data_IF_150254821229
#
_entry.id   IF_150254821229
#
_cell.length_a   1.000
_cell.length_b   1.000
_cell.length_c   1.000
_cell.angle_alpha   90.00
_cell.angle_beta   90.00
_cell.angle_gamma   90.00
#
_symmetry.space_group_name_H-M   'P 1'
#
loop_
_entity.id
_entity.type
_entity.pdbx_description
1 polymer ?
#
# COMPACT_ATOMS: atom_id res chain seq x y z
N UNK A 1 -14.53 0.25 6.06
CA UNK A 1 -13.41 -0.21 6.17
C UNK A 1 -12.80 1.12 6.24
N UNK A 2 -11.42 1.58 6.19
CA UNK A 2 -10.91 2.42 5.55
C UNK A 2 -9.70 2.10 5.13
N UNK A 3 -9.74 2.35 3.72
CA UNK A 3 -8.36 2.33 3.31
C UNK A 3 -8.41 0.96 1.90
N UNK A 4 -9.47 0.23 1.84
CA UNK A 4 -9.43 -0.46 0.59
C UNK A 4 -9.85 0.85 -0.45
N UNK A 5 -10.53 1.28 -0.84
CA UNK A 5 -11.21 2.14 -1.33
C UNK A 5 -9.84 2.88 -1.44
N UNK A 6 -9.00 3.67 -1.00
CA UNK A 6 -7.72 3.97 -1.06
C UNK A 6 -6.72 3.55 -1.98
N UNK A 7 -6.43 2.12 -1.13
CA UNK A 7 -5.58 1.39 -2.15
C UNK A 7 -6.38 0.97 -3.49
N UNK A 8 -7.51 0.91 -4.00
CA UNK A 8 -7.71 0.52 -5.08
C UNK A 8 -7.68 1.95 -6.13
N UNK A 9 -7.35 2.89 -5.61
CA UNK A 9 -7.21 4.26 -6.53
C UNK A 9 -5.41 4.76 -6.44
N UNK A 10 -5.31 3.90 -5.58
CA UNK A 10 -3.14 3.78 -5.52
C UNK A 10 -2.91 3.08 -7.18
N UNK A 11 -2.26 3.54 -8.24
CA UNK A 11 -1.30 3.34 -9.02
C UNK A 11 -0.93 1.67 -8.74
N UNK A 12 -0.41 0.72 -9.56
CA UNK A 12 0.42 -0.64 -9.62
C UNK A 12 1.25 -0.70 -8.96
N UNK A 13 2.04 0.70 -9.05
CA UNK A 13 3.98 1.20 -9.01
C UNK A 13 3.67 2.15 -7.35
N UNK A 14 2.13 2.61 -6.93
CA UNK A 14 2.39 3.06 -5.79
C UNK A 14 2.12 2.11 -4.73
N UNK A 15 1.32 1.31 -5.04
CA UNK A 15 0.94 -0.53 -4.75
C UNK A 15 1.82 -0.70 -3.92
N UNK A 16 3.28 -1.28 -5.10
CA UNK A 16 4.31 -1.60 -5.09
C UNK A 16 5.07 -0.98 -3.86
N UNK A 17 5.31 0.24 -3.98
CA UNK A 17 6.45 1.38 -2.82
C UNK A 17 5.82 0.77 -1.35
N UNK A 18 4.17 0.86 -1.64
CA UNK A 18 3.39 0.98 -0.23
C UNK A 18 3.75 -0.65 0.07
N UNK A 19 4.01 -1.84 -0.29
CA UNK A 19 4.23 -3.14 -0.44
C UNK A 19 5.72 -3.41 0.12
N UNK A 20 6.64 -2.86 -0.47
CA UNK A 20 8.07 -2.19 -0.46
C UNK A 20 8.33 -2.04 0.89
N UNK A 21 8.12 -0.93 1.23
CA UNK A 21 8.22 -0.34 2.55
C UNK A 21 7.55 -0.94 4.21
N UNK A 22 6.72 -1.79 3.35
CA UNK A 22 5.99 -2.39 4.55
C UNK A 22 7.08 -3.68 5.14
N UNK A 23 7.92 -4.48 4.10
CA UNK A 23 8.79 -5.14 4.03
C UNK A 23 10.14 -4.85 4.23
N UNK A 24 10.31 -3.51 5.13
CA UNK A 24 11.55 -2.62 5.36
C UNK A 24 12.23 -2.60 4.21
N UNK A 25 11.90 -2.48 2.68
CA UNK A 25 12.61 -1.57 1.56
C UNK A 25 12.35 -0.36 2.12
N UNK A 26 13.01 0.48 0.77
CA UNK A 26 13.42 2.03 1.10
C UNK A 26 12.78 2.78 -0.48
N UNK A 27 12.87 4.02 -0.35
CA UNK A 27 12.26 4.81 -1.74
C UNK A 27 13.56 5.04 -2.53
N UNK A 28 15.06 5.06 -1.91
CA UNK A 28 15.59 5.63 -2.70
C UNK A 28 16.23 5.66 -3.87
N UNK A 29 15.69 4.25 -4.81
CA UNK A 29 15.29 4.05 -6.45
C UNK A 29 14.40 4.44 -6.76
N UNK A 30 13.25 4.72 -6.43
CA UNK A 30 12.04 5.29 -6.72
C UNK A 30 11.99 6.22 -7.07
N UNK A 31 11.35 7.05 -8.23
CA UNK A 31 11.23 8.06 -9.09
C UNK A 31 10.38 9.20 -8.05
N UNK A 32 11.00 10.31 -7.81
CA UNK A 32 10.07 11.29 -6.96
C UNK A 32 8.64 11.50 -6.82
N UNK A 33 8.16 11.55 -8.55
CA UNK A 33 6.86 11.36 -8.98
C UNK A 33 6.19 10.34 -8.99
N UNK A 34 6.66 9.47 -8.49
CA UNK A 34 6.13 7.63 -7.83
C UNK A 34 5.71 7.57 -6.50
N UNK A 35 6.31 8.28 -5.57
CA UNK A 35 5.95 8.89 -3.96
C UNK A 35 5.66 10.17 -3.67
N UNK A 36 5.19 11.39 -4.68
CA UNK A 36 4.94 12.92 -4.35
C UNK A 36 2.76 12.30 -4.04
N UNK A 37 2.39 10.91 -5.11
CA UNK A 37 1.00 11.18 -4.26
C UNK A 37 0.66 10.43 -2.72
N UNK A 38 1.77 9.86 -2.60
CA UNK A 38 1.72 8.64 -1.88
C UNK A 38 2.32 9.91 -0.61
N UNK A 39 3.00 10.80 -0.45
CA UNK A 39 3.34 11.71 0.62
C UNK A 39 2.02 12.28 0.79
N UNK A 40 1.39 13.33 0.07
CA UNK A 40 0.55 13.47 -0.23
C UNK A 40 -0.66 13.41 0.33
N UNK A 41 -1.32 12.21 -0.09
CA UNK A 41 -2.37 11.01 1.00
C UNK A 41 -1.59 10.58 2.27
N UNK A 42 -0.62 11.04 2.90
CA UNK A 42 -0.16 10.60 4.33
C UNK A 42 0.21 9.40 4.37
N UNK A 43 0.57 8.26 3.11
CA UNK A 43 0.87 6.83 3.39
C UNK A 43 2.17 6.38 3.75
N UNK A 44 3.02 7.69 3.49
CA UNK A 44 4.55 7.65 3.35
C UNK A 44 5.39 9.11 4.17
N UNK A 45 6.17 8.72 4.53
CA UNK A 45 6.94 10.26 4.79
C UNK A 45 8.58 9.75 4.16
N UNK A 46 9.53 10.72 4.42
CA UNK A 46 10.80 10.26 3.83
C UNK A 46 11.51 9.03 4.70
N UNK A 47 11.23 8.97 6.02
CA UNK A 47 11.63 7.76 6.89
C UNK A 47 11.31 6.21 6.40
N UNK A 48 9.58 6.72 5.44
CA UNK A 48 9.06 4.88 5.27
C UNK A 48 7.59 4.97 5.30
N UNK A 49 7.05 3.84 5.48
CA UNK A 49 5.79 3.88 5.82
C UNK A 49 5.06 4.54 6.94
N UNK A 50 4.19 4.92 6.82
CA UNK A 50 2.92 5.53 8.09
C UNK A 50 1.94 4.88 8.77
N UNK A 51 1.39 5.02 10.19
CA UNK A 51 0.54 4.27 10.38
C UNK A 51 -0.64 4.38 9.80
N UNK A 52 -0.81 5.30 8.90
CA UNK A 52 -2.05 5.44 7.38
C UNK A 52 -1.69 4.54 6.59
N UNK A 53 -0.40 4.60 6.09
CA UNK A 53 0.05 3.62 4.89
C UNK A 53 -0.18 1.92 5.66
N UNK A 54 0.25 1.88 6.41
CA UNK A 54 -0.13 0.51 6.89
C UNK A 54 -1.15 -0.03 7.40
N UNK A 55 -2.18 0.58 7.57
CA UNK A 55 -3.34 0.72 7.47
C UNK A 55 -3.96 0.24 6.42
N UNK A 56 -3.89 0.94 5.52
CA UNK A 56 -4.15 0.62 3.95
C UNK A 56 -3.57 -0.49 3.63
N UNK A 57 -2.23 -1.20 3.69
CA UNK A 57 -1.80 -2.34 3.62
C UNK A 57 -2.48 -3.24 3.53
N UNK A 58 -2.74 -3.41 5.41
CA UNK A 58 -3.67 -4.27 5.94
C UNK A 58 -4.45 -4.41 5.61
N UNK A 59 -5.43 -3.85 5.16
CA UNK A 59 -7.03 -3.65 4.51
C UNK A 59 -6.90 -4.71 2.87
N UNK A 60 -5.51 -4.04 2.50
CA UNK A 60 -5.72 -4.43 1.10
C UNK A 60 -5.23 -6.14 1.31
N UNK A 61 -4.40 -6.23 1.90
CA UNK A 61 -3.78 -7.65 2.28
C UNK A 61 -4.95 -8.46 3.10
N UNK A 62 -6.08 -7.98 4.04
CA UNK A 62 -7.05 -9.02 4.05
C UNK A 62 -8.11 -9.09 2.81
N UNK A 63 -8.60 -8.40 2.13
CA UNK A 63 -9.20 -8.30 1.22
C UNK A 63 -8.65 -9.48 0.38
N UNK A 64 -7.59 -9.47 -0.34
CA UNK A 64 -6.89 -10.35 -1.30
C UNK A 64 -6.64 -12.21 -0.21
N UNK A 65 -6.68 -11.86 0.90
CA UNK A 65 -6.83 -13.24 1.60
C UNK A 65 -8.39 -13.66 1.64
N UNK A 66 -9.07 -12.86 2.18
CA UNK A 66 -10.76 -13.24 2.01
C UNK A 66 -10.85 -13.81 0.37
N UNK A 67 -10.63 -13.20 -0.86
CA UNK A 67 -10.50 -13.53 -2.08
C UNK A 67 -10.29 -15.01 -2.38
N UNK A 68 -9.07 -14.91 -2.08
CA UNK A 68 -8.15 -16.64 -2.21
C UNK A 68 -8.94 -17.64 -1.32
N UNK A 69 -9.22 -17.12 -0.45
CA UNK A 69 -10.00 -18.35 0.37
C UNK A 69 -11.05 -18.46 -0.27
N UNK A 70 -12.21 -17.63 -0.41
CA UNK A 70 -13.74 -17.97 -0.94
C UNK A 70 -13.50 -18.72 -2.55
N UNK A 71 -12.04 -18.32 -3.33
CA UNK A 71 -11.57 -18.90 -4.31
C UNK A 71 -11.46 -20.95 -4.22
N UNK A 72 -10.89 -21.38 -2.54
CA UNK A 72 -10.70 -22.51 -2.51
C UNK A 72 -11.71 -23.03 -1.85
N UNK A 73 -12.67 -22.42 -1.38
CA UNK A 73 -13.75 -23.03 -1.07
C UNK A 73 -14.89 -23.25 -1.74
N UNK A 74 -14.81 -22.69 -3.21
CA UNK A 74 -15.84 -22.67 -4.48
C UNK A 74 -15.43 -24.16 -5.32
#
# INVERSE_FOLDING_TARGET
MPDLKLWNRLTRREQRIVVKLFGGGSTHSDSPNETDNLIQLGLITEDGLTSAGVEVFIAAFRAQREARQAELTA
#
